data_IF_472067930314
#
_entry.id   IF_472067930314
#
_cell.length_a   1.000
_cell.length_b   1.000
_cell.length_c   1.000
_cell.angle_alpha   90.00
_cell.angle_beta   90.00
_cell.angle_gamma   90.00
#
_symmetry.space_group_name_H-M   'P 1'
#
loop_
_entity.id
_entity.type
_entity.pdbx_description
1 polymer ?
#
# COMPACT_ATOMS: atom_id res chain seq x y z
N UNK A 1 -6.91 -13.49 21.97
CA UNK A 1 -7.78 -12.21 21.18
C UNK A 1 -7.31 -12.67 19.24
N UNK A 2 -8.77 -12.12 18.70
CA UNK A 2 -8.82 -11.92 17.09
C UNK A 2 -7.64 -11.00 17.08
N UNK A 3 -6.65 -10.75 15.88
CA UNK A 3 -5.90 -9.89 15.54
C UNK A 3 -6.69 -8.94 14.60
N UNK A 4 -6.84 -7.48 14.32
CA UNK A 4 -7.37 -6.64 13.62
C UNK A 4 -6.57 -6.74 12.50
N UNK A 5 -7.69 -7.25 11.12
CA UNK A 5 -7.08 -7.25 9.76
C UNK A 5 -7.30 -6.16 9.04
N UNK A 6 -6.39 -6.09 8.56
CA UNK A 6 -6.55 -4.44 7.27
C UNK A 6 -6.93 -5.29 6.16
N UNK A 7 -8.01 -4.82 5.46
CA UNK A 7 -8.53 -5.59 4.47
C UNK A 7 -8.08 -5.13 3.38
N UNK A 8 -7.64 -5.52 1.81
CA UNK A 8 -7.24 -5.16 0.84
C UNK A 8 -8.14 -3.60 0.30
N UNK A 9 -9.70 -3.97 0.50
CA UNK A 9 -10.49 -2.70 -0.01
C UNK A 9 -9.78 -1.49 0.77
N UNK A 10 -9.57 -1.84 2.04
CA UNK A 10 -9.40 -0.64 2.88
C UNK A 10 -7.95 0.14 2.74
N UNK A 11 -7.22 -0.81 2.07
CA UNK A 11 -5.49 0.27 1.41
C UNK A 11 -6.25 0.32 0.38
N UNK A 12 -6.92 -0.17 -0.65
CA UNK A 12 -7.07 0.50 -1.96
C UNK A 12 -8.30 1.95 -1.72
N UNK A 13 -8.71 2.26 -0.77
CA UNK A 13 -9.68 3.42 -0.45
C UNK A 13 -8.93 3.91 0.28
N UNK A 14 -7.79 4.09 1.06
CA UNK A 14 -7.01 5.07 1.66
C UNK A 14 -5.90 6.04 0.17
N UNK A 15 -5.64 4.47 -0.03
CA UNK A 15 -4.58 5.47 -1.50
C UNK A 15 -5.12 5.79 -2.72
N UNK A 16 -6.14 5.94 -2.83
CA UNK A 16 -7.20 6.13 -3.99
C UNK A 16 -7.91 7.52 -3.29
N UNK A 17 -7.92 7.64 -2.15
CA UNK A 17 -8.60 8.99 -1.39
C UNK A 17 -7.40 9.93 -1.39
N UNK A 18 -5.90 9.58 -1.58
CA UNK A 18 -4.59 9.93 -1.61
C UNK A 18 -4.58 10.41 -2.97
N UNK A 19 -4.69 9.27 -4.31
CA UNK A 19 -4.23 9.68 -5.62
C UNK A 19 -5.75 11.06 -5.91
N UNK A 20 -7.10 10.92 -5.59
CA UNK A 20 -8.28 11.70 -5.65
C UNK A 20 -8.10 13.19 -4.94
N UNK A 21 -6.70 13.62 -4.58
CA UNK A 21 -6.78 14.68 -3.42
C UNK A 21 -7.87 14.82 -2.31
N UNK A 22 -8.48 14.00 -1.93
CA UNK A 22 -9.61 14.04 -0.78
C UNK A 22 -8.31 13.86 0.60
N UNK A 23 -7.35 13.46 0.47
CA UNK A 23 -6.37 13.60 2.20
C UNK A 23 -5.23 13.73 1.46
N UNK A 24 -4.01 14.26 2.61
CA UNK A 24 -2.80 14.72 2.26
C UNK A 24 -1.94 13.67 2.23
N UNK A 25 -0.72 13.85 1.84
CA UNK A 25 0.26 12.82 2.15
C UNK A 25 0.63 12.45 3.80
N UNK A 26 0.44 13.43 4.64
CA UNK A 26 0.84 13.38 5.65
C UNK A 26 -0.31 12.12 6.21
N UNK A 27 -1.68 12.09 5.56
CA UNK A 27 -2.86 11.64 6.75
C UNK A 27 -2.50 9.97 5.66
N UNK A 28 -2.08 9.59 4.73
CA UNK A 28 -1.71 8.71 4.21
C UNK A 28 -0.82 8.16 4.61
N UNK A 29 0.22 8.53 5.39
CA UNK A 29 1.53 7.78 5.72
C UNK A 29 0.69 8.15 7.62
N UNK A 30 0.28 8.51 8.36
CA UNK A 30 -0.28 8.71 10.02
C UNK A 30 -1.24 7.37 9.08
N UNK A 31 -1.98 7.25 8.32
CA UNK A 31 -2.76 5.78 8.18
C UNK A 31 -2.32 4.40 8.30
N UNK A 32 -1.05 4.36 7.49
CA UNK A 32 -0.05 3.61 7.62
C UNK A 32 1.02 2.98 8.69
N UNK A 33 1.01 4.58 9.42
CA UNK A 33 2.01 4.28 10.35
C UNK A 33 0.58 3.62 11.67
N UNK A 34 -0.38 3.86 11.53
CA UNK A 34 -1.51 3.61 12.50
C UNK A 34 -1.48 2.31 12.17
N UNK A 35 -1.84 1.48 11.05
CA UNK A 35 -2.11 -0.12 10.87
C UNK A 35 -1.52 -0.43 10.01
N UNK A 36 -0.41 -0.38 9.69
CA UNK A 36 0.85 -1.46 9.53
C UNK A 36 1.52 -1.92 10.66
N UNK A 37 0.78 -2.52 11.51
CA UNK A 37 1.47 -3.49 12.24
C UNK A 37 1.66 -5.17 12.30
N UNK A 38 2.76 -5.83 11.70
CA UNK A 38 2.47 -7.11 11.23
C UNK A 38 2.70 -7.96 12.66
N UNK A 39 3.01 -7.44 13.59
CA UNK A 39 2.88 -8.38 14.85
C UNK A 39 1.85 -8.37 15.88
N UNK A 40 0.63 -7.44 15.40
CA UNK A 40 -0.84 -7.27 15.98
C UNK A 40 -1.97 -7.04 15.11
N UNK A 41 -1.85 -6.77 13.99
CA UNK A 41 -2.88 -7.08 12.81
C UNK A 41 -2.31 -7.98 11.79
N UNK A 42 -3.46 -8.76 11.41
CA UNK A 42 -3.42 -9.52 9.77
C UNK A 42 -3.46 -8.34 8.72
N UNK A 43 -2.67 -8.60 7.75
CA UNK A 43 -2.82 -7.99 6.33
C UNK A 43 -3.26 -9.02 5.46
N UNK A 44 -4.47 -8.91 4.69
CA UNK A 44 -4.78 -9.11 3.27
C UNK A 44 -5.86 -10.57 4.18
N UNK A 45 -6.11 -11.06 5.04
CA UNK A 45 -6.81 -11.88 5.23
C UNK A 45 -7.90 -12.67 4.37
N UNK A 46 -7.50 -14.13 3.89
CA UNK A 46 -8.36 -14.43 2.83
C UNK A 46 -8.02 -14.01 1.30
N UNK A 47 -7.10 -13.18 1.28
CA UNK A 47 -6.54 -12.86 -0.04
C UNK A 47 -5.47 -14.04 -0.54
N UNK A 48 -4.88 -14.28 -1.48
CA UNK A 48 -4.07 -14.88 -1.91
C UNK A 48 -2.52 -14.42 -1.76
N UNK A 49 -1.75 -15.36 -1.40
CA UNK A 49 -0.18 -14.67 -0.64
C UNK A 49 0.48 -13.62 -1.67
N UNK A 50 -0.14 -13.65 -2.68
CA UNK A 50 0.92 -12.58 -3.74
C UNK A 50 0.11 -10.87 -3.71
N UNK A 51 -1.06 -11.37 -3.29
CA UNK A 51 -1.74 -10.40 -2.88
C UNK A 51 -1.63 -9.54 -1.29
N UNK A 52 -1.24 -10.51 -0.51
CA UNK A 52 -1.10 -10.06 0.69
C UNK A 52 0.82 -9.63 0.87
N UNK A 53 0.91 -10.19 0.28
CA UNK A 53 2.50 -9.60 0.05
C UNK A 53 2.66 -8.14 -0.56
N UNK A 54 1.90 -7.98 -1.30
CA UNK A 54 1.55 -6.84 -2.45
C UNK A 54 1.19 -5.64 -1.27
N UNK A 55 0.45 -5.64 -0.34
CA UNK A 55 -0.45 -5.21 0.90
C UNK A 55 0.93 -4.96 1.91
N UNK A 56 1.37 -6.04 2.35
CA UNK A 56 2.20 -6.05 3.65
C UNK A 56 3.33 -4.53 2.88
N UNK A 57 4.14 -4.74 1.26
CA UNK A 57 5.28 -4.21 0.52
C UNK A 57 4.74 -2.53 0.57
N UNK A 58 3.09 -2.46 0.06
CA UNK A 58 2.32 -0.99 -0.19
C UNK A 58 2.83 -0.38 1.19
N UNK A 59 2.52 -0.76 2.26
CA UNK A 59 2.01 -0.25 3.87
C UNK A 59 3.37 0.04 4.21
N UNK A 60 4.25 -0.81 4.44
CA UNK A 60 5.82 -0.94 4.66
C UNK A 60 6.22 0.11 3.74
N UNK A 61 6.29 0.75 2.26
CA UNK A 61 6.90 1.86 1.71
C UNK A 61 6.25 2.99 2.29
N UNK A 62 4.87 3.42 2.08
CA UNK A 62 4.11 4.53 2.44
C UNK A 62 4.69 4.82 3.92
N UNK A 63 4.60 3.94 4.64
CA UNK A 63 5.03 3.92 6.80
C UNK A 63 6.52 4.62 6.58
N UNK A 64 7.86 3.89 5.90
CA UNK A 64 8.90 4.53 6.14
C UNK A 64 9.40 5.46 5.42
N UNK A 65 9.41 5.95 4.14
CA UNK A 65 9.74 6.59 2.83
C UNK A 65 9.44 8.14 3.60
N UNK A 66 9.68 8.98 3.76
CA UNK A 66 9.70 10.10 3.36
C UNK A 66 8.72 10.62 2.39
N UNK A 67 8.17 11.67 3.43
CA UNK A 67 6.93 12.37 2.10
C UNK A 67 6.86 12.63 1.13
N UNK A 68 8.16 13.95 1.08
CA UNK A 68 8.45 14.01 0.00
C UNK A 68 9.23 13.59 -1.54
N UNK A 69 9.08 12.04 -1.19
CA UNK A 69 9.33 11.43 -2.31
C UNK A 69 8.26 10.63 -2.68
N UNK A 70 7.14 11.12 -2.49
CA UNK A 70 6.05 10.70 -2.77
C UNK A 70 5.04 11.08 -3.84
N UNK A 71 5.33 10.40 -5.36
CA UNK A 71 4.68 10.86 -6.23
C UNK A 71 3.23 10.51 -6.47
N UNK A 72 2.19 11.57 -5.98
CA UNK A 72 1.07 11.45 -6.01
C UNK A 72 0.18 11.35 -7.94
N UNK A 73 1.18 11.91 -8.95
CA UNK A 73 0.94 10.93 -9.95
C UNK A 73 1.12 9.70 -10.05
N UNK A 74 1.49 9.11 -9.72
CA UNK A 74 2.05 7.30 -9.62
C UNK A 74 1.18 6.70 -8.54
N UNK A 75 0.60 7.46 -7.66
CA UNK A 75 -0.57 6.65 -7.03
C UNK A 75 -1.09 5.18 -7.53
N UNK A 76 -1.45 5.02 -8.96
CA UNK A 76 -2.14 4.19 -9.17
C UNK A 76 -1.23 2.96 -9.16
N UNK A 77 0.44 3.23 -9.28
CA UNK A 77 1.48 2.00 -9.26
C UNK A 77 0.89 1.41 -8.30
N UNK A 78 0.77 1.56 -6.90
CA UNK A 78 0.65 1.32 -5.77
C UNK A 78 -1.08 0.22 -6.49
N UNK A 79 -2.06 1.00 -6.54
CA UNK A 79 -3.40 0.31 -6.84
C UNK A 79 -2.76 -0.88 -7.34
N UNK A 80 -2.06 -1.19 -8.88
CA UNK A 80 -1.82 -1.76 -9.63
C UNK A 80 -1.42 -3.33 -9.18
N UNK A 81 -0.21 -2.61 -8.41
CA UNK A 81 0.14 -3.77 -7.16
C UNK A 81 -0.19 -4.63 -6.92
N UNK A 82 -1.57 -3.52 -5.87
CA UNK A 82 -2.06 -4.61 -4.59
C UNK A 82 -3.23 -5.09 -5.68
N UNK A 83 -3.53 -4.94 -6.82
CA UNK A 83 -4.48 -5.83 -7.61
C UNK A 83 -4.10 -6.58 -8.76
N UNK A 84 -2.85 -7.25 -8.96
CA UNK A 84 -1.82 -7.91 -9.54
C UNK A 84 -2.40 -9.36 -9.57
N UNK A 85 -2.19 -9.90 -10.64
CA UNK A 85 -2.58 -10.82 -10.70
C UNK A 85 -0.94 -11.77 -10.45
N UNK A 86 -0.88 -12.90 -9.85
CA UNK A 86 0.12 -13.24 -9.66
C UNK A 86 1.37 -13.47 -10.88
N UNK A 87 0.74 -13.64 -12.10
CA UNK A 87 2.26 -13.75 -13.11
C UNK A 87 2.34 -12.19 -13.34
N UNK A 88 1.68 -11.25 -12.91
CA UNK A 88 2.26 -9.95 -12.92
C UNK A 88 3.15 -9.24 -11.90
N UNK A 89 2.98 -10.08 -10.61
CA UNK A 89 3.18 -9.85 -9.44
C UNK A 89 4.74 -8.82 -9.45
N UNK A 90 5.47 -9.39 -9.89
CA UNK A 90 6.91 -9.18 -9.97
C UNK A 90 7.49 -7.90 -10.69
N UNK A 91 6.49 -7.73 -11.90
CA UNK A 91 6.24 -6.61 -13.20
C UNK A 91 5.87 -5.13 -11.95
N UNK A 92 4.52 -5.56 -11.52
CA UNK A 92 4.23 -4.61 -10.75
C UNK A 92 4.83 -4.15 -9.46
N UNK A 93 5.43 -5.47 -9.01
CA UNK A 93 6.06 -4.14 -7.35
C UNK A 93 7.89 -4.13 -8.52
N UNK A 94 8.33 -4.26 -9.56
CA UNK A 94 9.08 -3.31 -9.50
C UNK A 94 8.82 -2.15 -9.98
N UNK A 95 7.60 -1.77 -10.97
CA UNK A 95 7.05 -0.49 -11.30
C UNK A 95 6.75 0.25 -9.70
N UNK A 96 6.16 -0.03 -9.01
CA UNK A 96 5.86 0.18 -7.76
C UNK A 96 7.17 1.22 -6.92
N UNK A 97 7.83 -0.11 -6.87
CA UNK A 97 9.19 0.46 -5.79
C UNK A 97 10.05 1.43 -6.52
N UNK A 98 10.59 1.31 -8.21
CA UNK A 98 11.28 2.20 -8.06
C UNK A 98 10.35 3.69 -9.34
N UNK A 99 9.15 3.38 -9.59
CA UNK A 99 8.38 4.57 -10.21
C UNK A 99 7.67 5.11 -9.16
N UNK A 100 7.07 4.42 -8.48
CA UNK A 100 5.73 5.13 -6.94
C UNK A 100 6.48 6.18 -6.47
N UNK A 101 8.07 6.41 -6.24
CA UNK A 101 8.73 7.30 -6.01
C UNK A 101 9.79 8.06 -6.13
N UNK A 102 10.11 9.66 -5.77
CA UNK A 102 10.99 10.01 -6.32
C UNK A 102 12.56 9.83 -5.48
N UNK A 103 13.73 9.23 -6.27
CA UNK A 103 14.94 9.31 -5.50
C UNK A 103 15.63 9.67 -4.86
#
# INVERSE_FOLDING_TARGET
MVKPNITKQQLLDVIKSWGEQKISSDQLQDWMVTNYDPDDNDIGLGEPEWTQEAMNIVMNEYEIAKQEKFLLAKYQLAINFITAEESRFNQTRHLFLHEGFCD
#
